data_IF_511620153186
#
_entry.id   IF_511620153186
#
_cell.length_a   1.000
_cell.length_b   1.000
_cell.length_c   1.000
_cell.angle_alpha   90.00
_cell.angle_beta   90.00
_cell.angle_gamma   90.00
#
_symmetry.space_group_name_H-M   'P 1'
#
loop_
_entity.id
_entity.type
_entity.pdbx_description
1 polymer ?
#
# COMPACT_ATOMS: atom_id res chain seq x y z
N UNK A 1 9.65 -8.66 -19.33
CA UNK A 1 10.74 -7.15 -19.68
C UNK A 1 9.51 -5.91 -18.64
N UNK A 2 10.56 -5.72 -17.45
CA UNK A 2 9.49 -4.74 -16.37
C UNK A 2 8.82 -3.19 -17.32
N UNK A 3 7.88 -2.72 -17.15
CA UNK A 3 7.18 -1.59 -17.81
C UNK A 3 7.86 -0.37 -17.51
N UNK A 4 9.24 -0.50 -16.80
CA UNK A 4 9.54 0.34 -16.09
C UNK A 4 9.16 1.37 -15.19
N UNK A 5 9.75 1.55 -14.01
CA UNK A 5 9.30 2.77 -13.45
C UNK A 5 8.39 3.99 -13.20
N UNK A 6 8.83 4.08 -14.73
CA UNK A 6 7.64 4.98 -15.22
C UNK A 6 6.85 4.45 -16.47
N UNK A 7 5.78 4.57 -16.81
CA UNK A 7 5.25 3.79 -18.02
C UNK A 7 5.61 3.86 -19.32
N UNK A 8 6.35 5.16 -19.64
CA UNK A 8 6.86 5.64 -21.15
C UNK A 8 7.93 6.20 -21.07
N UNK A 9 9.29 5.26 -21.52
CA UNK A 9 10.23 5.58 -21.49
C UNK A 9 11.38 5.06 -22.45
N UNK A 10 12.22 5.30 -23.18
CA UNK A 10 12.72 4.64 -24.52
C UNK A 10 14.67 4.90 -24.07
N UNK A 11 14.87 5.35 -22.30
CA UNK A 11 16.22 5.38 -22.15
C UNK A 11 15.99 5.15 -20.80
N UNK A 12 16.74 4.32 -19.94
CA UNK A 12 17.07 4.21 -18.84
C UNK A 12 18.25 4.64 -17.81
N UNK A 13 18.26 5.83 -16.87
CA UNK A 13 19.54 5.98 -16.39
C UNK A 13 19.17 5.88 -14.81
N UNK A 14 19.78 5.51 -13.98
CA UNK A 14 19.72 5.35 -12.33
C UNK A 14 19.25 6.76 -11.51
N UNK A 15 19.56 7.97 -12.51
CA UNK A 15 19.82 9.12 -11.78
C UNK A 15 18.51 9.53 -11.94
N UNK A 16 17.34 8.97 -13.02
CA UNK A 16 16.26 9.66 -13.33
C UNK A 16 15.37 8.77 -12.20
N UNK A 17 15.64 7.43 -12.14
CA UNK A 17 14.77 6.56 -11.03
C UNK A 17 15.35 7.24 -9.73
N UNK A 18 16.52 7.70 -9.48
CA UNK A 18 16.62 8.29 -7.95
C UNK A 18 15.91 9.56 -8.01
N UNK A 19 15.87 10.49 -8.67
CA UNK A 19 15.46 11.84 -9.16
C UNK A 19 13.85 11.82 -8.57
N UNK A 20 12.72 10.95 -9.28
CA UNK A 20 11.60 10.36 -9.92
C UNK A 20 11.76 9.67 -8.15
N UNK A 21 12.02 8.92 -7.25
CA UNK A 21 12.33 8.34 -5.87
C UNK A 21 12.32 9.45 -4.80
N UNK A 22 13.27 10.31 -5.05
CA UNK A 22 13.06 11.28 -4.16
C UNK A 22 11.70 12.37 -4.02
N UNK A 23 11.44 12.38 -6.01
CA UNK A 23 10.27 13.51 -5.98
C UNK A 23 9.06 12.65 -5.27
N UNK A 24 8.92 11.52 -5.31
CA UNK A 24 7.85 10.83 -4.88
C UNK A 24 7.76 10.71 -3.53
N UNK A 25 8.73 11.03 -2.81
CA UNK A 25 9.06 10.51 -1.23
C UNK A 25 8.27 12.20 -0.95
N UNK A 26 8.79 13.35 -1.37
CA UNK A 26 8.09 14.33 -1.22
C UNK A 26 6.87 14.85 -1.41
N UNK A 27 6.16 14.58 -2.92
CA UNK A 27 4.49 14.38 -2.78
C UNK A 27 3.71 13.83 -2.22
N UNK A 28 4.47 12.48 -1.58
CA UNK A 28 3.46 11.73 -0.53
C UNK A 28 3.57 12.49 0.27
N UNK A 29 4.66 12.75 0.82
CA UNK A 29 4.48 14.25 2.49
C UNK A 29 3.93 15.57 1.97
N UNK A 30 3.91 15.84 0.67
CA UNK A 30 2.95 17.11 0.83
C UNK A 30 1.68 16.83 0.76
N UNK A 31 1.20 15.16 0.27
CA UNK A 31 -0.07 15.31 0.31
C UNK A 31 -0.95 14.36 1.53
N UNK A 32 -0.10 14.63 2.61
CA UNK A 32 -0.65 14.25 4.14
C UNK A 32 -0.59 12.56 3.83
N UNK A 33 0.10 12.02 3.44
CA UNK A 33 0.38 10.40 2.89
C UNK A 33 1.54 9.86 4.03
N UNK A 34 2.58 10.65 3.68
CA UNK A 34 3.71 10.27 4.69
C UNK A 34 3.59 11.35 5.77
N UNK A 35 4.25 10.94 6.60
CA UNK A 35 4.80 11.45 8.09
C UNK A 35 6.17 11.59 8.35
N UNK A 36 6.61 11.35 8.98
CA UNK A 36 8.20 11.01 9.41
C UNK A 36 8.58 9.52 9.04
N UNK A 37 7.97 8.80 9.18
CA UNK A 37 8.27 7.22 9.53
C UNK A 37 7.99 6.54 7.81
N UNK A 38 6.63 7.15 7.42
CA UNK A 38 7.01 6.58 5.97
C UNK A 38 7.56 6.57 4.90
N UNK A 39 7.20 5.44 4.41
CA UNK A 39 8.68 4.93 3.36
C UNK A 39 8.13 4.46 1.77
N UNK A 40 8.66 4.98 0.53
CA UNK A 40 8.33 4.40 -1.05
C UNK A 40 9.77 3.78 -1.31
N UNK A 41 9.47 2.78 -2.13
CA UNK A 41 10.72 2.02 -2.47
C UNK A 41 10.27 1.96 -4.01
N UNK A 42 11.19 1.39 -4.27
CA UNK A 42 11.09 0.40 -6.37
C UNK A 42 11.99 -0.29 -6.41
N UNK A 43 11.48 -1.18 -7.57
CA UNK A 43 12.33 -2.28 -8.14
C UNK A 43 13.44 -1.49 -8.52
N UNK A 44 14.63 -2.21 -8.58
CA UNK A 44 15.55 -1.86 -9.55
C UNK A 44 15.28 -2.67 -10.76
N UNK A 45 15.27 -1.78 -11.76
CA UNK A 45 14.74 -1.97 -13.52
C UNK A 45 15.49 -2.66 -13.54
N UNK A 46 17.25 -2.73 -13.53
CA UNK A 46 17.99 -3.63 -14.52
C UNK A 46 18.60 -4.79 -13.55
N UNK A 47 18.02 -4.65 -12.50
CA UNK A 47 18.22 -6.22 -11.82
C UNK A 47 16.68 -6.06 -10.83
N UNK A 48 16.14 -7.44 -11.24
CA UNK A 48 15.04 -7.47 -10.55
C UNK A 48 15.26 -7.89 -9.07
N UNK A 49 16.22 -8.53 -8.60
CA UNK A 49 17.02 -9.10 -7.42
C UNK A 49 16.55 -8.14 -6.38
N UNK A 50 17.08 -6.66 -6.39
CA UNK A 50 16.95 -5.89 -5.82
C UNK A 50 16.05 -4.21 -6.22
N UNK A 51 15.98 -3.86 -5.39
CA UNK A 51 15.44 -2.39 -4.93
C UNK A 51 16.05 -1.53 -4.33
N UNK A 52 15.51 0.12 -4.05
CA UNK A 52 16.02 1.02 -3.86
C UNK A 52 14.87 2.03 -3.17
N UNK A 53 15.15 2.37 -2.27
CA UNK A 53 14.72 3.05 -1.06
C UNK A 53 15.76 4.18 -0.02
N UNK A 54 14.75 5.29 0.46
CA UNK A 54 15.54 6.09 0.85
C UNK A 54 15.94 4.96 2.54
N UNK A 55 17.15 5.84 2.83
CA UNK A 55 17.73 5.34 4.28
C UNK A 55 16.61 6.22 5.43
N UNK A 56 17.11 5.86 6.67
CA UNK A 56 16.30 6.51 7.85
C UNK A 56 16.44 7.71 8.02
N UNK A 57 15.24 8.33 6.91
CA UNK A 57 15.48 10.24 6.93
C UNK A 57 14.05 10.34 6.68
N UNK A 58 12.98 11.66 7.75
CA UNK A 58 11.98 12.26 7.07
C UNK A 58 12.12 12.27 5.44
N UNK A 59 11.03 11.92 5.28
CA UNK A 59 10.68 11.83 3.60
C UNK A 59 10.97 13.42 2.67
N UNK A 60 10.73 14.36 3.80
CA UNK A 60 10.69 15.76 3.57
C UNK A 60 12.23 16.35 3.60
N UNK A 61 13.19 15.32 3.91
CA UNK A 61 14.33 15.66 4.27
C UNK A 61 15.09 14.86 3.01
N UNK A 62 14.90 13.85 2.37
CA UNK A 62 15.34 13.39 1.81
C UNK A 62 15.74 13.96 0.66
N UNK A 63 17.01 14.55 -0.56
CA UNK A 63 17.22 15.27 -1.44
C UNK A 63 18.38 14.42 -1.99
N UNK A 64 19.01 13.55 -1.99
CA UNK A 64 20.55 13.66 -3.16
C UNK A 64 20.28 12.15 -2.82
N UNK A 65 20.92 11.78 -4.11
CA UNK A 65 21.46 10.15 -4.29
C UNK A 65 21.96 9.29 -3.31
N UNK A 66 22.98 10.06 -2.58
CA UNK A 66 23.33 9.30 -0.57
C UNK A 66 22.33 8.95 0.27
N UNK A 67 21.36 9.63 -0.13
CA UNK A 67 20.46 9.06 0.72
C UNK A 67 19.09 8.07 0.80
N UNK A 68 19.83 7.50 -0.99
CA UNK A 68 18.71 6.31 -1.20
C UNK A 68 19.96 5.24 -0.76
N UNK A 69 18.85 3.81 -0.81
CA UNK A 69 20.49 2.44 -0.62
C UNK A 69 19.18 1.43 -1.18
N UNK A 70 20.33 1.22 -1.53
CA UNK A 70 19.75 -0.58 -2.16
C UNK A 70 19.66 -2.05 -1.19
N UNK A 71 18.88 -2.37 -1.72
CA UNK A 71 18.15 -3.65 -1.10
C UNK A 71 18.16 -4.76 -1.90
N UNK A 72 18.23 -6.28 -1.20
CA UNK A 72 18.19 -7.40 -1.79
C UNK A 72 16.75 -8.01 -1.85
N UNK A 73 15.98 -8.20 -2.55
CA UNK A 73 14.66 -8.78 -2.54
C UNK A 73 14.59 -9.49 -1.42
N UNK A 74 15.75 -10.86 -1.66
CA UNK A 74 15.58 -11.85 -1.18
C UNK A 74 15.61 -11.78 0.52
N UNK A 75 16.36 -10.94 1.29
CA UNK A 75 16.55 -10.93 3.01
C UNK A 75 16.32 -9.28 3.34
N UNK A 76 16.21 -8.48 2.46
CA UNK A 76 16.04 -6.95 2.59
C UNK A 76 17.17 -6.32 3.12
N UNK A 77 18.79 -7.37 3.26
CA UNK A 77 20.04 -6.83 3.65
C UNK A 77 21.06 -5.69 2.37
N UNK A 78 21.14 -4.90 2.63
CA UNK A 78 21.58 -3.92 1.95
C UNK A 78 22.56 -4.58 1.16
N UNK A 79 22.86 -4.09 -0.54
CA UNK A 79 23.85 -4.67 -1.11
C UNK A 79 24.97 -3.62 -1.12
N UNK A 80 25.39 -2.55 -1.03
CA UNK A 80 26.69 -2.36 0.00
C UNK A 80 26.73 -2.04 1.43
N UNK A 81 28.14 -2.52 1.93
CA UNK A 81 28.50 -3.11 2.43
C UNK A 81 28.88 -2.11 3.85
N UNK A 82 28.75 -0.60 4.06
CA UNK A 82 28.87 0.40 4.54
C UNK A 82 27.60 1.65 4.29
N UNK A 83 26.49 1.01 3.61
CA UNK A 83 24.83 1.57 3.31
C UNK A 83 24.71 2.18 4.64
N UNK A 84 24.36 3.24 4.49
CA UNK A 84 23.47 4.34 5.71
C UNK A 84 22.51 3.56 6.35
N UNK A 85 22.04 3.32 7.51
CA UNK A 85 20.91 2.66 8.28
C UNK A 85 19.41 2.75 6.96
N UNK A 86 18.92 1.83 7.01
CA UNK A 86 17.59 1.85 6.36
C UNK A 86 16.68 1.79 7.16
N UNK A 87 15.14 2.18 7.10
CA UNK A 87 14.07 1.99 8.05
C UNK A 87 14.32 0.39 8.02
N UNK A 88 13.25 0.43 8.98
CA UNK A 88 13.61 -0.99 9.72
C UNK A 88 12.56 -1.99 9.20
N UNK A 89 11.15 -1.24 8.62
CA UNK A 89 10.55 -1.77 8.05
C UNK A 89 10.53 -2.44 6.54
N UNK A 90 11.55 -2.29 6.41
CA UNK A 90 12.32 -2.41 4.59
C UNK A 90 11.79 -3.96 4.28
N UNK A 91 11.49 -4.67 5.27
CA UNK A 91 11.26 -6.37 5.16
C UNK A 91 9.75 -6.02 4.80
N UNK A 92 8.70 -5.11 4.51
CA UNK A 92 7.94 -4.94 4.19
C UNK A 92 7.57 -4.64 2.05
N UNK A 93 8.48 -4.52 2.13
CA UNK A 93 9.17 -3.92 0.54
C UNK A 93 9.53 -4.79 -0.20
N UNK A 94 10.32 -5.87 0.81
CA UNK A 94 11.21 -6.78 0.02
C UNK A 94 10.39 -8.66 0.20
N UNK A 95 9.55 -8.65 1.02
CA UNK A 95 8.31 -9.63 0.84
C UNK A 95 7.41 -9.57 -0.18
N UNK A 96 6.98 -7.90 -0.36
CA UNK A 96 5.75 -8.02 -1.41
C UNK A 96 6.51 -7.91 -2.50
N UNK A 97 7.93 -7.65 -2.85
CA UNK A 97 8.37 -7.43 -4.00
C UNK A 97 8.73 -9.37 -4.42
N UNK A 98 9.32 -9.98 -3.12
CA UNK A 98 9.29 -10.96 -3.72
C UNK A 98 8.26 -11.97 -3.91
N UNK A 99 7.04 -12.03 -3.38
CA UNK A 99 5.57 -12.23 -3.70
C UNK A 99 5.22 -12.47 -4.77
N UNK A 100 5.57 -10.99 -5.02
CA UNK A 100 4.73 -10.28 -6.68
C UNK A 100 5.68 -10.11 -7.49
N UNK A 101 6.21 -10.81 -8.74
CA UNK A 101 7.52 -9.93 -9.46
C UNK A 101 6.86 -9.32 -9.96
N UNK A 102 5.37 -8.53 -10.87
CA UNK A 102 4.88 -7.77 -11.09
C UNK A 102 4.98 -6.48 -10.89
N UNK A 103 5.49 -5.95 -9.54
CA UNK A 103 5.48 -5.21 -8.40
C UNK A 103 6.48 -4.56 -8.54
N UNK A 104 6.93 -3.30 -8.93
CA UNK A 104 7.61 -2.71 -9.19
C UNK A 104 7.67 -1.21 -8.02
N UNK A 105 6.58 -0.80 -7.45
CA UNK A 105 6.78 -0.02 -6.06
C UNK A 105 5.48 0.22 -5.33
N UNK A 106 6.30 0.08 -4.33
CA UNK A 106 5.34 -0.16 -2.81
C UNK A 106 5.34 1.46 -2.03
N UNK A 107 4.10 1.20 -1.34
CA UNK A 107 4.50 2.64 -0.62
C UNK A 107 3.60 2.09 1.11
N UNK A 108 4.76 2.62 2.11
CA UNK A 108 4.33 2.42 3.52
C UNK A 108 3.39 3.25 4.16
N UNK A 109 2.35 3.65 4.61
CA UNK A 109 2.10 5.43 5.43
C UNK A 109 1.73 4.69 6.41
N UNK A 110 1.67 5.71 7.38
CA UNK A 110 0.17 5.41 8.61
C UNK A 110 -0.26 7.65 8.78
N UNK A 111 -0.94 7.51 7.14
CA UNK A 111 -2.11 8.64 7.15
C UNK A 111 -3.09 8.48 8.09
N UNK A 112 -3.02 9.75 8.77
CA UNK A 112 -4.11 10.07 9.51
C UNK A 112 -5.77 9.71 9.52
N UNK A 113 -5.91 10.00 7.98
CA UNK A 113 -7.39 9.92 7.83
C UNK A 113 -7.67 8.33 7.58
N UNK A 114 -6.63 7.40 7.41
CA UNK A 114 -6.82 6.01 6.78
C UNK A 114 -6.93 5.25 8.47
N UNK A 115 -6.04 5.60 8.99
CA UNK A 115 -5.80 4.78 10.37
C UNK A 115 -6.74 4.36 11.46
N UNK A 116 -8.02 4.97 11.38
CA UNK A 116 -9.04 5.24 11.75
C UNK A 116 -10.26 3.72 11.16
N UNK A 117 -9.46 3.32 10.18
CA UNK A 117 -9.95 1.84 9.28
C UNK A 117 -8.98 1.15 9.67
N UNK A 118 -8.07 1.62 9.94
CA UNK A 118 -6.93 0.36 10.46
C UNK A 118 -7.75 -0.62 11.88
N UNK A 119 -8.75 0.53 12.91
CA UNK A 119 -9.09 -0.31 14.37
C UNK A 119 -10.68 -0.11 14.52
N UNK A 120 -11.43 0.20 13.52
CA UNK A 120 -12.45 0.67 14.32
C UNK A 120 -14.03 -0.66 13.66
N UNK A 121 -12.59 -1.83 12.57
CA UNK A 121 -13.85 -2.75 12.08
C UNK A 121 -14.73 -1.92 11.14
N UNK A 122 -14.99 -1.19 10.56
CA UNK A 122 -15.68 -0.80 9.42
C UNK A 122 -14.78 -0.58 8.65
N UNK A 123 -14.91 -1.59 7.11
CA UNK A 123 -14.32 -1.53 6.22
C UNK A 123 -13.87 -0.20 5.08
N UNK A 124 -12.51 -0.03 5.10
CA UNK A 124 -12.43 1.06 3.71
C UNK A 124 -12.73 0.28 2.13
N UNK A 125 -13.72 0.96 1.45
CA UNK A 125 -14.13 1.23 0.22
C UNK A 125 -13.65 1.87 -0.33
N UNK A 126 -13.92 1.25 -1.83
CA UNK A 126 -14.22 2.62 -3.48
C UNK A 126 -15.53 3.38 -2.80
N UNK A 127 -14.82 4.48 -2.42
CA UNK A 127 -16.57 5.92 -2.29
C UNK A 127 -16.04 6.57 -3.21
N UNK A 128 -15.49 6.90 -3.91
CA UNK A 128 -15.15 7.21 -4.86
C UNK A 128 -14.23 7.09 -6.23
N UNK A 129 -14.69 7.24 -7.61
CA UNK A 129 -14.02 6.40 -8.61
C UNK A 129 -12.26 6.73 -9.54
N UNK A 130 -12.02 7.92 -8.37
CA UNK A 130 -10.34 7.90 -8.02
C UNK A 130 -10.07 6.92 -7.66
N UNK A 131 -11.12 6.26 -6.47
CA UNK A 131 -10.13 5.07 -5.49
C UNK A 131 -11.02 3.88 -6.29
N UNK A 132 -11.09 3.40 -7.79
CA UNK A 132 -11.87 2.20 -8.05
C UNK A 132 -11.06 1.08 -7.64
N UNK A 133 -9.39 1.39 -7.54
CA UNK A 133 -8.43 -0.09 -7.12
C UNK A 133 -8.54 -0.77 -5.78
N UNK A 134 -9.13 0.85 -5.08
CA UNK A 134 -9.52 0.22 -3.74
C UNK A 134 -10.47 -1.48 -4.03
N UNK A 135 -11.59 -1.53 -4.88
CA UNK A 135 -12.31 -2.56 -5.15
C UNK A 135 -13.84 -2.20 -3.73
N UNK A 136 -14.34 -3.43 -3.76
CA UNK A 136 -15.25 -3.54 -2.44
C UNK A 136 -15.11 -3.69 -0.83
N UNK A 137 -13.55 -4.37 -0.99
CA UNK A 137 -13.35 -4.48 0.34
C UNK A 137 -11.69 -4.38 0.80
N UNK A 138 -11.31 -3.72 0.88
CA UNK A 138 -9.29 -3.48 1.28
C UNK A 138 -9.28 -4.31 2.43
N UNK A 139 -8.50 -5.55 2.59
CA UNK A 139 -8.28 -6.23 3.78
C UNK A 139 -7.37 -5.44 4.84
N UNK A 140 -7.77 -6.13 5.73
CA UNK A 140 -6.74 -5.60 7.19
C UNK A 140 -6.25 -6.51 7.76
N UNK A 141 -4.84 -6.83 7.75
CA UNK A 141 -3.72 -7.46 8.08
C UNK A 141 -3.62 -7.53 10.14
N UNK A 142 -3.71 -8.30 10.74
CA UNK A 142 -3.41 -8.46 11.90
C UNK A 142 -1.55 -9.30 12.43
N UNK A 143 -1.00 -8.81 12.70
CA UNK A 143 0.46 -8.75 13.10
C UNK A 143 -0.17 -9.93 14.31
N UNK A 144 -0.42 -9.78 15.15
CA UNK A 144 -1.20 -10.32 16.51
C UNK A 144 -0.52 -12.14 16.47
N UNK A 145 -0.86 -12.48 15.22
CA UNK A 145 -0.82 -13.85 15.40
C UNK A 145 0.45 -14.77 14.64
N UNK A 146 1.46 -13.65 13.96
CA UNK A 146 2.38 -13.99 13.21
C UNK A 146 3.77 -13.53 14.20
N UNK A 147 3.79 -12.81 14.88
CA UNK A 147 4.77 -12.49 16.14
C UNK A 147 5.37 -13.77 16.16
N UNK A 148 6.74 -14.22 15.88
CA UNK A 148 7.90 -15.28 16.81
C UNK A 148 7.23 -15.31 18.49
N UNK A 149 7.11 -16.81 19.02
CA UNK A 149 6.88 -16.84 20.29
C UNK A 149 8.08 -16.08 21.30
N UNK A 150 7.78 -15.14 22.40
CA UNK A 150 8.46 -14.47 23.31
C UNK A 150 9.18 -12.88 22.69
N UNK A 151 8.71 -12.67 21.37
CA UNK A 151 9.19 -11.35 21.06
C UNK A 151 8.32 -10.18 21.60
N UNK A 152 8.76 -9.40 20.93
CA UNK A 152 8.12 -8.44 21.08
C UNK A 152 7.01 -8.00 20.35
N UNK A 153 5.83 -7.95 20.79
CA UNK A 153 4.62 -7.50 19.56
C UNK A 153 4.64 -5.43 19.67
N UNK A 154 5.12 -4.97 18.97
CA UNK A 154 5.39 -3.87 18.81
C UNK A 154 4.83 -3.05 17.23
N UNK A 155 3.83 -4.26 16.65
CA UNK A 155 3.30 -3.96 15.55
C UNK A 155 4.84 -3.52 14.33
N UNK A 156 5.68 -3.10 14.72
CA UNK A 156 6.52 -2.83 13.23
C UNK A 156 6.53 -4.56 12.44
N UNK A 157 6.86 -4.76 10.98
CA UNK A 157 7.70 -4.97 10.15
C UNK A 157 8.66 -5.34 10.33
N UNK A 158 9.39 -5.70 11.08
CA UNK A 158 11.16 -5.98 11.24
C UNK A 158 11.91 -6.98 10.99
N UNK A 159 11.42 -7.92 10.08
CA UNK A 159 11.56 -9.23 9.40
C UNK A 159 10.61 -10.69 8.58
N UNK A 160 11.49 -11.00 7.89
CA UNK A 160 11.13 -11.50 6.42
C UNK A 160 9.86 -12.45 7.20
N UNK A 161 9.56 -12.74 8.43
CA UNK A 161 8.15 -13.47 8.52
C UNK A 161 7.15 -12.64 8.45
N UNK A 162 7.11 -11.70 9.56
CA UNK A 162 5.74 -10.75 9.61
C UNK A 162 5.66 -9.81 7.88
N UNK A 163 6.88 -9.70 7.56
CA UNK A 163 7.15 -9.15 6.12
C UNK A 163 5.94 -9.96 4.70
N UNK A 164 6.30 -11.86 4.91
CA UNK A 164 5.38 -12.38 4.12
C UNK A 164 4.03 -12.84 4.90
N UNK A 165 4.13 -12.71 6.26
CA UNK A 165 2.54 -12.36 6.54
C UNK A 165 1.98 -11.78 5.52
N UNK A 166 2.16 -10.14 5.89
CA UNK A 166 1.77 -8.94 5.54
C UNK A 166 1.88 -9.15 3.88
N UNK A 167 2.69 -9.71 3.16
CA UNK A 167 2.13 -9.52 1.96
C UNK A 167 1.21 -10.82 1.25
N UNK A 168 1.13 -11.50 2.12
CA UNK A 168 -0.24 -12.94 2.41
C UNK A 168 -1.22 -12.40 2.10
N UNK A 169 -1.36 -10.56 2.51
CA UNK A 169 -2.73 -10.47 2.83
C UNK A 169 -3.12 -9.62 1.55
N UNK A 170 -2.28 -9.20 0.51
CA UNK A 170 -2.77 -8.79 -0.75
C UNK A 170 -2.52 -9.61 -2.06
N UNK A 171 -2.44 -11.23 -1.63
CA UNK A 171 -2.55 -12.66 -2.24
C UNK A 171 -2.62 -12.67 -3.95
N UNK A 172 -1.89 -13.09 -4.47
CA UNK A 172 -2.25 -14.55 -4.33
C UNK A 172 -0.58 -15.77 -4.16
N UNK A 173 -1.48 -16.76 -4.00
CA UNK A 173 -0.55 -18.18 -4.08
C UNK A 173 -1.39 -19.42 -3.66
N UNK A 174 -1.77 -19.88 -4.44
CA UNK A 174 -2.30 -21.23 -4.29
C UNK A 174 -2.58 -21.85 -5.66
N UNK A 175 -1.97 -23.26 -5.83
CA UNK A 175 -1.87 -24.55 -4.69
C UNK A 175 -1.23 -24.96 -4.32
N UNK A 176 -1.32 -25.08 -2.80
CA UNK A 176 -0.35 -26.06 -1.78
C UNK A 176 1.12 -24.97 -1.91
N UNK A 177 0.66 -23.14 -0.75
CA UNK A 177 1.70 -22.37 -0.65
C UNK A 177 2.98 -23.10 0.07
N UNK A 178 3.48 -22.42 -0.63
CA UNK A 178 5.34 -22.61 -0.58
C UNK A 178 5.72 -24.12 -0.11
N UNK A 179 5.10 -25.40 0.32
CA UNK A 179 5.62 -26.57 -0.09
C UNK A 179 6.39 -27.22 -0.60
N UNK A 180 6.17 -27.23 -2.24
CA UNK A 180 6.43 -27.91 -3.42
C UNK A 180 7.77 -27.29 -3.88
N UNK A 181 8.31 -26.40 -3.62
CA UNK A 181 9.66 -25.34 -4.11
C UNK A 181 10.50 -26.63 -3.51
N UNK A 182 10.64 -26.71 -2.14
CA UNK A 182 11.99 -27.82 -2.19
C UNK A 182 11.16 -29.27 -2.19
N UNK A 183 10.51 -29.74 -2.09
CA UNK A 183 10.39 -31.22 -2.70
C UNK A 183 10.16 -31.20 -4.31
N UNK A 184 10.28 -30.89 -5.28
CA UNK A 184 10.15 -31.21 -6.85
C UNK A 184 12.11 -31.36 -6.83
N UNK A 185 12.67 -31.24 -6.38
CA UNK A 185 14.29 -32.07 -6.43
C UNK A 185 14.37 -33.46 -6.40
N UNK A 186 12.99 -34.07 -6.04
CA UNK A 186 12.94 -35.04 -5.10
C UNK A 186 11.94 -36.45 -5.77
N UNK A 187 11.45 -35.77 -6.77
CA UNK A 187 10.39 -36.99 -7.37
C UNK A 187 10.07 -36.55 -9.12
N UNK A 188 10.06 -38.42 -9.69
CA UNK A 188 10.05 -38.21 -10.94
C UNK A 188 8.78 -37.30 -11.59
N UNK A 189 9.04 -36.78 -12.56
CA UNK A 189 7.86 -36.27 -13.64
C UNK A 189 7.00 -37.47 -14.13
N UNK A 190 5.97 -37.70 -13.66
CA UNK A 190 4.81 -38.04 -14.28
C UNK A 190 3.51 -38.26 -13.63
N UNK A 191 2.33 -37.77 -14.98
CA UNK A 191 1.48 -37.55 -14.76
C UNK A 191 0.38 -36.72 -14.38
N UNK A 192 -0.17 -35.95 -14.95
CA UNK A 192 -1.46 -34.63 -14.59
C UNK A 192 -0.76 -33.43 -15.05
N UNK A 193 -2.38 -33.13 -15.72
CA UNK A 193 -1.76 -31.22 -16.48
C UNK A 193 -1.66 -30.40 -15.31
N UNK A 194 -0.58 -29.72 -16.23
CA UNK A 194 0.34 -28.51 -15.12
C UNK A 194 -1.43 -27.46 -14.90
N UNK A 195 -0.77 -27.47 -13.60
CA UNK A 195 -1.82 -26.20 -12.58
C UNK A 195 -1.37 -24.94 -13.05
N UNK A 196 -2.20 -23.93 -13.31
CA UNK A 196 -2.51 -22.56 -13.68
C UNK A 196 -0.69 -22.41 -12.77
N UNK A 197 -0.19 -21.72 -14.09
CA UNK A 197 0.88 -20.52 -13.13
C UNK A 197 0.01 -19.54 -12.44
N UNK A 198 0.54 -19.60 -11.02
CA UNK A 198 0.17 -18.33 -9.44
C UNK A 198 0.10 -17.20 -10.48
N UNK A 199 -0.80 -16.60 -10.60
CA UNK A 199 -0.76 -15.25 -10.76
C UNK A 199 0.27 -14.08 -9.87
N UNK A 200 0.93 -13.70 -10.88
CA UNK A 200 1.99 -12.68 -10.56
C UNK A 200 2.10 -11.41 -10.17
N UNK A 201 0.69 -10.85 -9.89
CA UNK A 201 -0.22 -9.90 -9.62
C UNK A 201 -0.88 -9.98 -7.82
N UNK A 202 -1.24 -8.87 -7.57
CA UNK A 202 -1.61 -9.17 -6.29
C UNK A 202 -3.53 -8.84 -6.80
N UNK A 203 -4.12 -9.47 -5.74
CA UNK A 203 -5.09 -9.13 -5.92
C UNK A 203 -5.80 -8.06 -5.04
N UNK A 204 -5.30 -7.45 -4.09
CA UNK A 204 -5.50 -6.53 -3.77
C UNK A 204 -4.68 -4.88 -4.08
N UNK A 205 -4.61 -3.84 -4.47
CA UNK A 205 -3.58 -2.71 -4.56
C UNK A 205 -3.49 -2.58 -3.15
N UNK A 206 -3.91 -2.13 -2.20
CA UNK A 206 -3.98 -1.94 -0.33
C UNK A 206 -4.13 -3.01 0.25
N UNK A 207 -3.27 -3.08 1.11
CA UNK A 207 -3.50 -3.65 2.64
C UNK A 207 -3.65 -3.09 3.49
N UNK A 208 -4.63 -2.82 4.41
CA UNK A 208 -4.32 -1.88 5.78
C UNK A 208 -3.84 -2.77 7.14
N UNK A 209 -3.47 -2.36 7.90
CA UNK A 209 -2.46 -2.88 9.06
C UNK A 209 -3.46 -2.50 10.45
N UNK A 210 -3.57 -3.25 10.96
CA UNK A 210 -4.51 -3.59 12.18
C UNK A 210 -3.39 -2.68 13.30
N UNK A 211 -4.15 -1.73 13.84
CA UNK A 211 -3.30 -0.43 14.55
C UNK A 211 -1.77 -0.24 14.37
N UNK A 212 -1.56 0.04 13.26
CA UNK A 212 -0.48 0.45 12.18
C UNK A 212 -0.57 0.97 11.64
N UNK A 213 -0.87 1.12 10.31
CA UNK A 213 -0.90 2.11 9.09
C UNK A 213 -1.41 0.87 7.54
N UNK A 214 -1.04 1.51 6.78
CA UNK A 214 -1.35 0.79 5.12
C UNK A 214 -0.53 0.54 3.88
N UNK A 215 -0.36 -0.18 3.83
CA UNK A 215 1.10 -0.24 2.18
C UNK A 215 0.10 -0.60 1.16
N UNK A 216 0.68 0.02 -0.05
CA UNK A 216 0.03 -0.26 -1.20
C UNK A 216 1.37 -1.14 -2.21
N UNK A 217 0.53 -1.60 -3.61
CA UNK A 217 1.95 -2.47 -4.09
C UNK A 217 1.20 -2.11 -6.11
N UNK A 218 1.81 -1.38 -6.38
CA UNK A 218 1.49 -1.14 -7.75
C UNK A 218 2.79 -1.38 -8.90
N UNK A 219 2.51 -1.18 -9.95
CA UNK A 219 3.26 -1.36 -11.52
C UNK A 219 4.42 -0.68 -11.18
N UNK A 220 4.38 0.53 -10.81
CA UNK A 220 5.52 1.64 -10.91
C UNK A 220 5.31 2.99 -9.39
N UNK A 221 6.13 3.61 -10.11
CA UNK A 221 6.24 4.80 -9.26
C UNK A 221 4.91 5.53 -9.40
N UNK A 222 4.67 6.36 -10.32
CA UNK A 222 3.57 6.83 -10.19
C UNK A 222 2.00 6.46 -9.96
N UNK A 223 2.09 5.00 -9.83
CA UNK A 223 0.41 4.65 -9.77
C UNK A 223 0.69 4.28 -8.46
N UNK A 224 1.54 3.98 -7.22
CA UNK A 224 2.18 3.86 -5.95
C UNK A 224 1.66 4.99 -5.51
N UNK A 225 2.51 5.85 -5.77
CA UNK A 225 1.93 7.12 -5.36
C UNK A 225 0.36 7.59 -5.47
N UNK A 226 -0.35 7.18 -6.29
CA UNK A 226 -1.95 7.95 -6.60
C UNK A 226 -2.37 6.76 -6.40
N UNK A 227 -2.27 5.42 -6.14
CA UNK A 227 -3.15 4.18 -4.60
C UNK A 227 -2.93 4.91 -3.37
N UNK A 228 -1.46 5.25 -3.23
CA UNK A 228 -1.52 5.89 -1.96
C UNK A 228 -2.60 7.25 -1.61
N UNK A 229 -2.09 8.04 -2.26
CA UNK A 229 -3.07 9.49 -2.36
C UNK A 229 -4.36 8.99 -1.95
N UNK A 230 -5.06 8.60 -3.10
CA UNK A 230 -6.72 8.31 -3.20
C UNK A 230 -7.18 7.26 -2.31
N UNK A 231 -6.27 6.40 -1.56
CA UNK A 231 -6.52 5.47 -0.19
C UNK A 231 -6.87 6.58 0.72
N UNK A 232 -6.09 7.70 1.15
CA UNK A 232 -6.47 8.76 1.90
C UNK A 232 -7.61 9.85 1.67
N UNK A 233 -7.70 9.63 0.42
CA UNK A 233 -8.59 10.82 0.13
C UNK A 233 -10.21 9.77 -0.28
N UNK A 234 -9.83 8.45 -0.58
CA UNK A 234 -11.46 8.11 -0.49
C UNK A 234 -11.63 7.81 1.62
N UNK A 235 -10.78 7.49 2.23
CA UNK A 235 -10.90 6.94 3.35
C UNK A 235 -11.42 8.61 4.31
N UNK A 236 -11.02 9.68 4.00
CA UNK A 236 -11.62 10.88 4.13
C UNK A 236 -13.15 10.95 3.67
N UNK A 237 -13.36 11.03 2.35
CA UNK A 237 -14.84 10.89 2.01
C UNK A 237 -15.76 10.02 2.71
N UNK A 238 -15.08 8.52 2.52
CA UNK A 238 -15.97 7.63 3.48
C UNK A 238 -16.50 8.13 4.81
N UNK A 239 -14.82 9.09 5.71
CA UNK A 239 -15.23 9.14 6.91
C UNK A 239 -16.27 10.38 7.20
N UNK A 240 -16.30 11.62 5.79
CA UNK A 240 -17.22 12.82 6.27
C UNK A 240 -18.37 12.03 5.59
N UNK A 241 -18.77 11.45 5.13
CA UNK A 241 -20.04 10.67 4.40
C UNK A 241 -20.88 9.78 5.72
N UNK A 242 -19.80 9.35 6.38
CA UNK A 242 -20.46 8.59 7.65
C UNK A 242 -20.75 9.45 8.57
N UNK A 243 -20.59 10.62 8.58
CA UNK A 243 -20.84 11.71 9.55
C UNK A 243 -21.70 12.55 9.17
N UNK A 244 -21.93 13.18 8.00
CA UNK A 244 -22.42 13.88 7.23
C UNK A 244 -24.09 12.79 7.49
N UNK A 245 -24.32 11.35 6.83
CA UNK A 245 -25.17 10.54 7.14
C UNK A 245 -25.83 10.23 8.92
N UNK A 246 -24.88 10.13 9.59
CA UNK A 246 -25.10 9.82 11.00
C UNK A 246 -26.13 11.28 11.77
N UNK A 247 -25.25 12.45 11.31
CA UNK A 247 -26.12 13.88 11.66
C UNK A 247 -27.41 14.03 11.18
N UNK A 248 -27.37 13.22 9.50
CA UNK A 248 -28.77 13.42 9.33
C UNK A 248 -29.91 12.38 9.72
N UNK A 249 -30.15 11.49 9.74
CA UNK A 249 -30.45 10.37 10.12
C UNK A 249 -30.61 10.06 11.45
N UNK A 250 -30.40 10.09 12.41
CA UNK A 250 -29.76 10.11 13.51
C UNK A 250 -29.56 8.37 14.19
N UNK A 251 -30.30 7.97 15.45
CA UNK A 251 -30.49 6.71 15.49
C UNK A 251 -32.28 6.56 16.38
N UNK A 252 -33.09 6.15 15.78
CA UNK A 252 -34.07 5.48 15.71
C UNK A 252 -33.72 4.75 16.65
N UNK A 253 -34.16 4.37 18.00
CA UNK A 253 -34.18 3.74 19.28
C UNK A 253 -35.57 3.47 19.22
N UNK A 254 -36.05 2.46 18.50
CA UNK A 254 -37.20 1.75 18.38
C UNK A 254 -37.17 0.61 19.79
N UNK A 255 -37.53 0.78 21.09
CA UNK A 255 -38.04 0.27 21.85
C UNK A 255 -39.38 -0.62 22.72
N UNK A 256 -39.33 -1.78 23.25
CA UNK A 256 -40.48 -2.07 23.75
C UNK A 256 -40.16 -1.90 25.58
N UNK A 257 -41.01 -0.57 25.77
CA UNK A 257 -40.94 -0.42 27.18
C UNK A 257 -41.95 -0.99 27.88
N UNK A 258 -41.46 -1.50 29.13
CA UNK A 258 -42.20 -2.08 29.78
C UNK A 258 -42.51 -1.38 31.02
N UNK A 259 -44.26 -0.92 31.07
CA UNK A 259 -44.89 0.10 31.89
C UNK A 259 -44.71 -0.50 33.48
N UNK A 260 -44.95 -1.93 33.78
CA UNK A 260 -45.35 -2.31 35.29
C UNK A 260 -43.75 -2.61 35.74
N UNK A 261 -42.72 -2.33 35.24
CA UNK A 261 -41.31 -3.09 35.85
C UNK A 261 -40.30 -1.67 36.04
N UNK A 262 -40.68 -0.87 36.13
CA UNK A 262 -39.83 0.46 36.58
C UNK A 262 -38.77 1.07 35.42
N UNK A 263 -39.61 1.14 34.48
CA UNK A 263 -38.96 1.05 33.48
C UNK A 263 -38.11 0.63 32.13
N UNK A 264 -37.42 -0.49 32.63
CA UNK A 264 -36.26 -0.83 32.09
C UNK A 264 -36.86 -0.95 30.23
N UNK A 265 -35.77 -0.90 29.71
CA UNK A 265 -35.63 -1.19 28.01
C UNK A 265 -35.55 -2.51 27.73
N UNK A 266 -36.27 -3.88 27.63
CA UNK A 266 -35.95 -5.10 27.16
C UNK A 266 -34.60 -5.15 26.18
N UNK A 267 -35.10 -4.30 24.65
CA UNK A 267 -34.67 -4.97 23.49
C UNK A 267 -34.75 -3.23 23.32
N UNK A 268 -33.53 -2.83 22.20
CA UNK A 268 -33.79 -1.93 21.96
C UNK A 268 -33.41 -1.95 19.89
N UNK A 269 -34.13 -1.52 19.16
CA UNK A 269 -33.30 -1.93 17.69
C UNK A 269 -33.17 -0.66 17.40
N UNK A 270 -31.69 -0.37 16.93
CA UNK A 270 -31.18 1.07 16.13
C UNK A 270 -31.83 0.68 14.55
N UNK A 271 -32.83 1.30 14.38
CA UNK A 271 -32.38 1.39 12.68
C UNK A 271 -32.34 2.66 12.27
N UNK A 272 -31.15 2.70 11.59
CA UNK A 272 -30.72 3.24 10.82
C UNK A 272 -31.10 3.29 9.49
N UNK A 273 -31.90 4.22 9.33
CA UNK A 273 -32.08 4.71 7.90
C UNK A 273 -31.04 4.95 6.37
N UNK A 274 -31.29 4.72 5.65
CA UNK A 274 -30.46 4.81 4.10
C UNK A 274 -28.92 4.76 4.55
N UNK A 275 -28.74 3.84 3.48
CA UNK A 275 -27.16 3.04 2.82
C UNK A 275 -26.67 4.07 2.54
N UNK A 276 -25.29 3.91 2.81
CA UNK A 276 -24.03 4.13 1.88
C UNK A 276 -23.76 3.83 0.96
N UNK A 277 -23.81 4.35 -0.55
CA UNK A 277 -23.61 3.54 -1.36
C UNK A 277 -22.16 4.20 -2.04
N UNK A 278 -21.51 2.82 -2.42
CA UNK A 278 -20.20 2.45 -2.59
C UNK A 278 -20.17 2.18 -4.09
N UNK A 279 -19.39 1.94 -4.80
CA UNK A 279 -18.90 1.26 -5.89
C UNK A 279 -19.35 -0.05 -6.40
N UNK A 280 -19.77 -1.07 -6.80
CA UNK A 280 -19.81 -2.12 -6.42
C UNK A 280 -18.47 -2.50 -7.55
N UNK A 281 -18.42 -3.86 -7.44
CA UNK A 281 -17.15 -4.38 -8.11
C UNK A 281 -16.95 -4.23 -9.68
N UNK A 282 -17.95 -3.99 -10.20
CA UNK A 282 -17.65 -3.53 -11.82
C UNK A 282 -17.04 -2.21 -11.76
N UNK A 283 -18.00 -1.01 -11.07
CA UNK A 283 -17.87 0.15 -11.04
C UNK A 283 -16.78 0.77 -10.62
N UNK A 284 -16.07 -0.34 -9.91
CA UNK A 284 -14.55 -0.16 -8.99
C UNK A 284 -13.57 -0.15 -10.29
N UNK A 285 -14.17 -1.59 -10.98
CA UNK A 285 -13.19 -2.06 -12.05
C UNK A 285 -13.17 -1.02 -13.34
N UNK A 286 -14.23 -0.49 -14.03
CA UNK A 286 -14.80 0.47 -15.08
C UNK A 286 -13.98 1.93 -14.53
N UNK A 287 -14.50 2.00 -13.18
CA UNK A 287 -13.24 2.88 -12.48
C UNK A 287 -11.89 3.20 -13.48
N UNK A 288 -11.36 2.07 -12.44
CA UNK A 288 -9.70 1.37 -12.02
C UNK A 288 -9.46 2.10 -14.06
N UNK A 289 -9.65 0.98 -14.21
CA UNK A 289 -9.28 1.20 -16.23
C UNK A 289 -9.45 2.25 -16.93
N UNK A 290 -9.96 3.67 -16.40
CA UNK A 290 -10.20 4.68 -17.23
C UNK A 290 -9.10 5.40 -16.05
N UNK A 291 -9.32 5.84 -14.77
CA UNK A 291 -8.14 5.88 -13.94
C UNK A 291 -6.80 5.72 -14.39
N UNK A 292 -6.34 4.40 -14.35
CA UNK A 292 -5.03 3.98 -14.71
C UNK A 292 -4.43 4.70 -15.89
N UNK A 293 -5.18 5.01 -16.96
CA UNK A 293 -5.35 5.93 -18.31
C UNK A 293 -4.62 6.68 -17.88
N UNK A 294 -4.64 7.68 -16.84
CA UNK A 294 -4.79 9.46 -16.60
C UNK A 294 -3.74 9.56 -15.42
N UNK A 295 -2.78 8.77 -14.99
CA UNK A 295 -2.13 8.56 -14.09
C UNK A 295 -1.33 9.56 -13.91
N UNK A 296 -0.39 10.30 -14.79
CA UNK A 296 0.12 11.25 -15.44
C UNK A 296 -0.51 12.14 -15.24
N UNK A 297 -1.87 12.38 -15.33
CA UNK A 297 -2.16 14.23 -14.98
C UNK A 297 -2.00 14.64 -13.77
N UNK A 298 -2.32 13.71 -12.73
CA UNK A 298 -1.97 13.85 -11.52
C UNK A 298 -0.61 14.15 -10.78
N UNK A 299 -0.09 12.93 -11.30
CA UNK A 299 1.23 13.24 -11.27
C UNK A 299 2.24 14.54 -11.55
N UNK A 300 1.80 14.85 -12.68
CA UNK A 300 2.90 16.24 -13.51
C UNK A 300 2.18 17.43 -12.56
N UNK A 301 1.26 17.39 -11.97
CA UNK A 301 0.32 18.42 -10.99
C UNK A 301 1.63 18.83 -9.46
N UNK A 302 1.60 16.92 -9.18
CA UNK A 302 2.01 17.31 -7.41
C UNK A 302 3.73 17.39 -7.87
N UNK A 303 4.33 16.72 -9.33
CA UNK A 303 5.69 17.20 -9.26
C UNK A 303 5.78 18.74 -9.30
N UNK A 304 4.92 19.36 -9.87
CA UNK A 304 5.14 21.19 -10.13
C UNK A 304 4.92 21.55 -8.70
N UNK A 305 3.70 20.84 -7.61
CA UNK A 305 3.84 21.50 -6.13
C UNK A 305 4.82 21.59 -5.37
N UNK A 306 5.84 20.30 -5.30
CA UNK A 306 6.77 19.86 -4.77
C UNK A 306 8.07 20.59 -5.04
N UNK A 307 7.98 20.93 -6.41
CA UNK A 307 9.52 21.75 -7.44
C UNK A 307 9.00 23.14 -6.57
N UNK A 308 8.39 23.91 -6.63
CA UNK A 308 7.65 25.04 -6.27
C UNK A 308 7.79 25.00 -4.68
N UNK A 309 8.08 23.84 -3.97
CA UNK A 309 7.94 24.59 -2.28
C UNK A 309 9.31 24.61 -1.89
N UNK A 310 9.67 25.44 -1.34
CA UNK A 310 11.38 25.92 -0.75
C UNK A 310 11.27 25.05 0.66
N UNK A 311 9.82 23.86 0.99
CA UNK A 311 10.50 22.43 1.74
C UNK A 311 11.49 21.66 1.30
N UNK A 312 11.29 21.56 0.23
CA UNK A 312 11.73 20.32 -0.53
C UNK A 312 13.11 20.98 -1.57
N UNK A 313 13.79 19.94 -1.39
CA UNK A 313 15.11 19.82 -2.60
C UNK A 313 15.27 18.44 -3.07
N UNK A 314 15.63 18.60 -4.33
CA UNK A 314 15.77 17.28 -4.83
C UNK A 314 17.43 17.49 -5.69
N UNK A 315 18.42 17.13 -4.79
CA UNK A 315 19.78 17.60 -5.83
C UNK A 315 20.11 15.67 -6.54
N UNK A 316 19.12 14.94 -6.93
CA UNK A 316 19.24 14.17 -7.81
C UNK A 316 19.77 14.60 -9.22
N UNK A 317 20.54 13.92 -9.83
CA UNK A 317 20.82 14.49 -11.25
C UNK A 317 20.04 14.01 -12.39
N UNK A 318 19.56 14.80 -13.16
CA UNK A 318 18.61 14.21 -14.51
C UNK A 318 19.57 13.53 -15.39
N UNK A 319 19.00 13.27 -16.26
CA UNK A 319 19.57 12.68 -17.71
C UNK A 319 19.61 14.18 -18.42
N UNK A 320 21.01 14.86 -18.77
CA UNK A 320 21.19 16.17 -19.51
C UNK A 320 20.53 15.20 -21.22
N UNK A 321 19.50 16.01 -21.49
CA UNK A 321 19.15 15.87 -23.26
C UNK A 321 20.20 16.23 -23.89
N UNK A 322 20.95 15.69 -24.01
CA UNK A 322 22.28 15.30 -25.19
C UNK A 322 21.35 15.00 -26.54
#
# INVERSE_FOLDING_TARGET
MSAGYFPKREKVGLEDLFKGLVTASHILHQNGVLDAYGHISVRSPDNAATFWMPCNLPPALISAPDDLVEYKVDDASAVEKDAKDGYVERFIHSEIYKRFPAVNSVVHSHSSDVLPYCISGVPLKASIHMAGFLGSNTPVWDASGHYPSGSKHDLLVHDSTLGASLSAAFKPATSAGFIYSKMRSALPSQIGGAAPEPSQEPDHAVVLMQSHGFTTAARGIEEAVYQAIYTREAAKAQTAALTIRNAHFGHIVEGKIDVEGGGKIKSAKVKAEGDLKYLSDREAGDAWDAMQKTIARPWALWCREVDVNPLYRNECPGCEDE
#
